data_IF_550345929189
#
_entry.id   IF_550345929189
#
_cell.length_a   1.000
_cell.length_b   1.000
_cell.length_c   1.000
_cell.angle_alpha   90.00
_cell.angle_beta   90.00
_cell.angle_gamma   90.00
#
_symmetry.space_group_name_H-M   'P 1'
#
loop_
_entity.id
_entity.type
_entity.pdbx_description
1 polymer ?
#
# COMPACT_ATOMS: atom_id res chain seq x y z
N UNK A 1 -20.93 17.02 -12.95
CA UNK A 1 -20.47 15.93 -13.79
C UNK A 1 -19.06 15.80 -14.69
N UNK A 2 -18.75 16.76 -15.50
CA UNK A 2 -17.51 16.70 -16.02
C UNK A 2 -16.23 17.28 -15.17
N UNK A 3 -16.34 17.59 -14.11
CA UNK A 3 -15.36 18.29 -13.11
C UNK A 3 -15.36 17.40 -12.21
N UNK A 4 -16.41 16.42 -12.08
CA UNK A 4 -16.29 15.35 -10.89
C UNK A 4 -14.99 14.15 -11.51
N UNK A 5 -15.39 14.03 -12.86
CA UNK A 5 -15.11 12.84 -13.38
C UNK A 5 -13.24 13.05 -13.62
N UNK A 6 -12.72 14.48 -14.14
CA UNK A 6 -11.40 14.91 -14.11
C UNK A 6 -10.63 15.27 -13.07
N UNK A 7 -11.65 15.49 -11.87
CA UNK A 7 -10.66 15.12 -10.53
C UNK A 7 -10.53 13.50 -9.95
N UNK A 8 -11.37 13.19 -10.23
CA UNK A 8 -11.25 11.45 -10.00
C UNK A 8 -10.36 10.95 -10.63
N UNK A 9 -10.11 11.63 -11.85
CA UNK A 9 -8.82 11.15 -12.96
C UNK A 9 -7.77 10.87 -12.38
N UNK A 10 -7.52 12.51 -12.35
CA UNK A 10 -6.59 13.05 -10.91
C UNK A 10 -6.19 12.58 -10.19
N UNK A 11 -6.59 12.62 -8.98
CA UNK A 11 -7.14 11.77 -7.98
C UNK A 11 -6.36 10.00 -8.32
N UNK A 12 -6.60 9.51 -9.22
CA UNK A 12 -6.38 7.72 -9.35
C UNK A 12 -4.63 8.07 -10.04
N UNK A 13 -4.78 9.23 -11.18
CA UNK A 13 -2.89 9.30 -11.26
C UNK A 13 -2.30 9.77 -9.97
N UNK A 14 -2.78 10.10 -9.41
CA UNK A 14 -2.02 10.74 -8.03
C UNK A 14 -1.36 9.73 -7.36
N UNK A 15 -2.39 9.00 -6.95
CA UNK A 15 -2.44 7.71 -5.91
C UNK A 15 -1.59 6.19 -6.62
N UNK A 16 -2.07 6.35 -8.17
CA UNK A 16 -1.45 5.42 -8.97
C UNK A 16 0.75 5.73 -9.08
N UNK A 17 0.77 6.88 -9.06
CA UNK A 17 1.92 7.63 -8.76
C UNK A 17 2.89 7.35 -7.51
N UNK A 18 1.77 7.82 -6.74
CA UNK A 18 2.23 6.92 -4.87
C UNK A 18 2.16 5.67 -4.75
N UNK A 19 1.06 4.80 -5.34
CA UNK A 19 1.63 3.32 -4.51
C UNK A 19 2.84 3.16 -5.94
N UNK A 20 3.07 3.47 -6.86
CA UNK A 20 4.70 2.87 -7.50
C UNK A 20 5.87 3.25 -6.88
N UNK A 21 5.57 4.69 -6.11
CA UNK A 21 6.89 4.79 -5.49
C UNK A 21 7.05 4.03 -3.96
N UNK A 22 6.07 3.32 -3.57
CA UNK A 22 6.20 2.42 -2.39
C UNK A 22 7.54 1.18 -2.65
N UNK A 23 8.22 1.34 -1.61
CA UNK A 23 9.22 -0.16 -1.75
C UNK A 23 8.58 -1.23 -1.61
N UNK A 24 7.45 -1.34 -1.05
CA UNK A 24 6.26 -2.76 -0.41
C UNK A 24 6.04 -2.83 -2.47
N UNK A 25 5.42 -1.91 -3.51
CA UNK A 25 4.73 -2.28 -4.72
C UNK A 25 6.34 -2.69 -5.51
N UNK A 26 7.55 -1.58 -5.64
CA UNK A 26 8.27 -1.92 -5.86
C UNK A 26 8.73 -3.59 -6.17
N UNK A 27 8.79 -4.01 -4.55
CA UNK A 27 9.13 -5.34 -4.38
C UNK A 27 8.36 -6.31 -5.22
N UNK A 28 7.37 -6.09 -5.35
CA UNK A 28 5.93 -6.98 -5.56
C UNK A 28 6.25 -6.75 -7.18
N UNK A 29 6.48 -6.27 -7.80
CA UNK A 29 6.98 -5.60 -9.41
C UNK A 29 8.41 -6.71 -9.46
N UNK A 30 8.96 -6.62 -8.78
CA UNK A 30 10.45 -7.11 -8.78
C UNK A 30 10.24 -8.99 -8.59
N UNK A 31 8.50 -9.54 -8.60
CA UNK A 31 8.70 -10.88 -8.60
C UNK A 31 7.59 -11.20 -9.87
N UNK A 32 8.30 -11.53 -10.62
CA UNK A 32 7.73 -12.64 -11.87
C UNK A 32 6.44 -13.30 -11.82
N UNK A 33 6.72 -14.12 -10.68
CA UNK A 33 4.95 -14.40 -10.60
C UNK A 33 4.11 -13.60 -10.12
N UNK A 34 3.89 -12.91 -9.19
CA UNK A 34 3.43 -11.84 -9.23
C UNK A 34 2.88 -10.93 -9.89
N UNK A 35 4.34 -10.34 -11.12
CA UNK A 35 3.50 -10.13 -12.14
C UNK A 35 3.12 -10.34 -13.25
N UNK A 36 3.30 -11.44 -13.53
CA UNK A 36 2.40 -12.69 -14.78
C UNK A 36 1.00 -12.84 -13.72
N UNK A 37 0.83 -12.92 -12.38
CA UNK A 37 -0.49 -12.86 -11.63
C UNK A 37 -1.21 -12.04 -11.78
N UNK A 38 -0.46 -10.54 -11.98
CA UNK A 38 -1.62 -9.19 -11.76
C UNK A 38 -1.68 -9.25 -13.48
N UNK A 39 -0.73 -9.26 -14.26
CA UNK A 39 -1.15 -9.21 -15.91
C UNK A 39 -2.49 -10.17 -16.05
N UNK A 40 -2.72 -11.47 -15.76
CA UNK A 40 -3.45 -12.44 -16.05
C UNK A 40 -4.87 -12.62 -15.21
N UNK A 41 -4.73 -11.32 -14.04
CA UNK A 41 -5.90 -11.39 -13.47
C UNK A 41 -6.43 -10.06 -13.65
N UNK A 42 -7.49 -10.00 -14.46
CA UNK A 42 -8.59 -8.80 -15.09
C UNK A 42 -9.14 -8.15 -13.46
N UNK A 43 -9.52 -8.85 -12.83
CA UNK A 43 -10.00 -8.55 -11.64
C UNK A 43 -9.14 -7.51 -10.96
N UNK A 44 -8.38 -7.72 -10.44
CA UNK A 44 -6.92 -7.43 -9.80
C UNK A 44 -6.55 -6.35 -10.92
N UNK A 45 -6.35 -5.72 -12.08
CA UNK A 45 -6.46 -4.93 -12.84
C UNK A 45 -7.50 -3.60 -12.69
N UNK A 46 -8.81 -4.38 -13.03
CA UNK A 46 -10.23 -3.62 -12.47
C UNK A 46 -9.79 -2.72 -11.06
N UNK A 47 -9.21 -3.60 -10.44
CA UNK A 47 -9.62 -2.99 -8.81
C UNK A 47 -7.88 -1.64 -8.57
N UNK A 48 -7.53 -2.33 -9.16
CA UNK A 48 -6.57 -1.32 -9.63
C UNK A 48 -6.31 0.52 -10.29
N UNK A 49 -7.98 -0.06 -11.15
CA UNK A 49 -8.14 1.00 -11.87
C UNK A 49 -9.15 2.17 -11.07
N UNK A 50 -9.52 1.09 -9.85
CA UNK A 50 -10.65 2.18 -8.79
C UNK A 50 -9.72 3.02 -8.22
N UNK A 51 -10.47 4.35 -8.23
CA UNK A 51 -9.73 5.44 -6.84
C UNK A 51 -9.51 4.94 -5.42
N UNK A 52 -10.94 4.68 -5.20
CA UNK A 52 -11.63 3.74 -3.64
C UNK A 52 -10.57 2.44 -4.00
N UNK A 53 -10.04 1.77 -4.33
CA UNK A 53 -9.05 0.78 -4.04
C UNK A 53 -7.85 1.39 -4.06
N UNK A 54 -7.13 2.10 -4.81
CA UNK A 54 -6.12 2.50 -4.80
C UNK A 54 -5.93 3.28 -3.48
N UNK A 55 -6.70 4.50 -2.58
CA UNK A 55 -6.42 4.57 -1.26
C UNK A 55 -6.72 3.31 -0.08
N UNK A 56 -8.16 2.37 -0.77
CA UNK A 56 -7.81 1.30 0.37
C UNK A 56 -5.85 0.78 0.79
N UNK A 57 -5.40 0.43 -0.60
CA UNK A 57 -4.08 -0.34 -1.01
C UNK A 57 -3.52 0.38 -0.07
N UNK A 58 -2.84 1.74 -0.29
CA UNK A 58 -1.97 2.53 -0.37
C UNK A 58 -1.90 2.83 1.69
N UNK A 59 -3.63 2.92 2.28
CA UNK A 59 -3.48 2.52 3.38
C UNK A 59 -2.90 2.03 4.27
N UNK A 60 -3.35 0.84 3.52
CA UNK A 60 -3.01 -0.98 4.41
C UNK A 60 -1.82 -0.72 3.85
N UNK A 61 -1.04 -0.81 3.26
CA UNK A 61 0.43 -0.21 3.52
C UNK A 61 1.32 0.48 4.25
N UNK A 62 0.08 1.94 4.54
CA UNK A 62 0.98 2.48 5.79
C UNK A 62 0.51 1.63 7.02
N UNK A 63 -0.36 1.01 7.64
CA UNK A 63 -0.48 0.41 8.43
C UNK A 63 0.52 -0.78 8.90
N UNK A 64 0.74 -1.42 7.49
CA UNK A 64 1.76 -2.39 7.74
C UNK A 64 2.92 -2.07 8.15
N UNK A 65 3.42 -0.46 7.22
CA UNK A 65 4.54 -0.35 8.18
C UNK A 65 4.53 0.05 9.02
N UNK A 66 3.48 0.65 9.26
CA UNK A 66 3.47 1.08 11.27
C UNK A 66 3.42 0.20 11.92
N UNK A 67 3.17 -0.71 11.61
CA UNK A 67 2.91 -1.98 12.55
C UNK A 67 4.26 -2.79 12.46
N UNK A 68 5.27 -3.20 11.48
CA UNK A 68 6.71 -3.44 11.41
C UNK A 68 7.36 -2.38 12.51
N UNK A 69 7.32 -0.89 11.99
CA UNK A 69 8.08 0.05 12.91
C UNK A 69 7.67 -0.23 14.23
N UNK A 70 6.75 -0.62 14.49
CA UNK A 70 6.12 -0.94 16.24
C UNK A 70 6.88 -2.09 16.55
N UNK A 71 7.01 -2.81 15.76
CA UNK A 71 7.79 -4.54 16.32
C UNK A 71 9.67 -4.80 16.06
N UNK A 72 9.68 -3.51 15.26
CA UNK A 72 10.87 -4.23 15.22
C UNK A 72 11.75 -2.32 16.27
N UNK A 73 10.92 -1.53 16.31
CA UNK A 73 11.34 -0.28 17.19
C UNK A 73 10.12 -0.18 18.26
N UNK A 74 9.93 -1.21 18.87
CA UNK A 74 9.01 -0.52 20.39
C UNK A 74 8.99 0.37 20.93
N UNK A 75 8.22 1.05 21.55
CA UNK A 75 8.45 2.41 22.22
C UNK A 75 8.70 1.94 23.27
N UNK A 76 9.49 2.77 24.44
CA UNK A 76 10.42 2.41 25.65
C UNK A 76 9.16 1.68 26.91
N UNK A 77 8.35 2.47 26.51
CA UNK A 77 6.67 1.96 27.49
C UNK A 77 6.35 0.51 27.18
N UNK A 78 6.70 -0.02 26.35
CA UNK A 78 6.23 -1.38 25.67
C UNK A 78 7.36 -2.48 25.73
N UNK A 79 8.68 -1.81 26.60
CA UNK A 79 10.10 -2.99 27.03
C UNK A 79 9.77 -3.51 27.96
N UNK A 80 9.47 -4.98 28.41
CA UNK A 80 9.41 -5.26 29.04
C UNK A 80 10.09 -4.70 30.52
N UNK A 81 9.63 -4.66 31.69
CA UNK A 81 10.29 -4.15 32.94
C UNK A 81 11.54 -5.19 32.91
N UNK A 82 13.24 -4.85 33.61
CA UNK A 82 14.12 -5.78 33.20
C UNK A 82 13.14 -6.26 34.60
N UNK A 83 13.01 -7.56 34.97
CA UNK A 83 13.32 -8.34 35.90
C UNK A 83 13.70 -8.36 37.20
N UNK A 84 13.51 -7.54 38.15
CA UNK A 84 14.51 -7.63 39.19
C UNK A 84 14.47 -8.84 40.01
N UNK A 85 15.80 -9.37 39.97
CA UNK A 85 16.02 -10.47 40.79
C UNK A 85 16.99 -10.17 42.01
#
# INVERSE_FOLDING_TARGET
MNMDFYRDALDHRNLSEELHRTPWWDSLMHNDQFKNALQRNGHMRVQLADTSYLKKLLRSEQERQSFIEQVFHPAPEHLAAPDED
#
